data_IF_298019388026
#
_entry.id   IF_298019388026
#
_cell.length_a   1.000
_cell.length_b   1.000
_cell.length_c   1.000
_cell.angle_alpha   90.00
_cell.angle_beta   90.00
_cell.angle_gamma   90.00
#
_symmetry.space_group_name_H-M   'P 1'
#
loop_
_entity.id
_entity.type
_entity.pdbx_description
1 polymer ?
#
# COMPACT_ATOMS: atom_id res chain seq x y z
N UNK A 1 7.68 -111.40 16.25
CA UNK A 1 7.72 -111.84 14.15
C UNK A 1 7.07 -110.32 13.82
N UNK A 2 7.95 -110.40 12.90
CA UNK A 2 7.85 -109.09 11.98
C UNK A 2 7.06 -108.42 11.01
N UNK A 3 6.29 -107.52 11.16
CA UNK A 3 5.33 -106.95 10.22
C UNK A 3 6.05 -105.71 9.42
N UNK A 4 6.16 -105.94 8.26
CA UNK A 4 6.67 -105.06 7.22
C UNK A 4 5.74 -103.81 7.04
N UNK A 5 6.25 -102.39 7.86
CA UNK A 5 5.73 -101.22 6.99
C UNK A 5 6.23 -101.01 5.49
N UNK A 6 5.09 -100.96 4.70
CA UNK A 6 4.89 -100.90 3.59
C UNK A 6 5.45 -99.55 3.28
N UNK A 7 6.77 -98.74 2.49
CA UNK A 7 6.94 -97.48 2.62
C UNK A 7 5.95 -97.38 0.82
N UNK A 8 4.88 -96.55 1.33
CA UNK A 8 4.18 -95.85 0.18
C UNK A 8 5.54 -94.67 -0.29
N UNK A 9 6.07 -95.13 -1.61
CA UNK A 9 6.36 -94.10 -2.65
C UNK A 9 5.52 -92.79 -2.73
N UNK A 10 6.01 -92.08 -2.73
CA UNK A 10 5.70 -90.54 -2.88
C UNK A 10 5.74 -89.99 -4.53
N UNK A 11 4.44 -90.68 -4.93
CA UNK A 11 3.97 -90.45 -6.71
C UNK A 11 5.16 -89.15 -6.92
N UNK A 12 5.76 -88.71 -7.43
CA UNK A 12 6.72 -87.44 -8.09
C UNK A 12 5.76 -87.59 -9.49
N UNK A 13 5.05 -87.57 -9.57
CA UNK A 13 4.10 -87.02 -11.11
C UNK A 13 4.88 -85.99 -11.25
N UNK A 14 5.79 -86.05 -12.55
CA UNK A 14 6.13 -84.69 -13.03
C UNK A 14 5.56 -84.39 -13.90
N UNK A 15 5.85 -82.88 -13.83
CA UNK A 15 4.92 -81.58 -14.64
C UNK A 15 4.98 -81.93 -15.97
N UNK A 16 3.77 -81.94 -17.06
CA UNK A 16 3.82 -82.40 -18.19
C UNK A 16 4.19 -80.90 -18.70
N UNK A 17 4.88 -80.97 -19.98
CA UNK A 17 5.23 -80.04 -20.71
C UNK A 17 4.52 -78.95 -21.40
N UNK A 18 3.44 -79.21 -21.48
CA UNK A 18 1.91 -78.70 -21.51
C UNK A 18 1.54 -77.73 -20.49
N UNK A 19 1.45 -78.19 -19.55
CA UNK A 19 1.08 -77.59 -18.02
C UNK A 19 2.11 -76.71 -17.76
N UNK A 20 3.32 -76.80 -18.04
CA UNK A 20 4.47 -75.42 -17.91
C UNK A 20 3.90 -74.54 -18.75
N UNK A 21 3.78 -74.87 -20.13
CA UNK A 21 3.85 -74.04 -20.96
C UNK A 21 2.50 -73.11 -21.27
N UNK A 22 1.03 -74.23 -20.47
CA UNK A 22 0.19 -73.22 -19.98
C UNK A 22 0.51 -72.09 -19.13
N UNK A 23 1.29 -72.45 -17.77
CA UNK A 23 1.72 -71.73 -16.73
C UNK A 23 2.49 -70.58 -17.42
N UNK A 24 3.60 -70.74 -17.98
CA UNK A 24 4.67 -69.82 -18.86
C UNK A 24 3.36 -68.30 -19.22
N UNK A 25 2.52 -68.83 -20.28
CA UNK A 25 1.81 -68.04 -20.97
C UNK A 25 0.73 -66.96 -20.17
N UNK A 26 -0.20 -68.28 -19.48
CA UNK A 26 -1.06 -67.39 -18.31
C UNK A 26 -0.19 -66.59 -17.71
N UNK A 27 0.97 -67.20 -16.90
CA UNK A 27 2.14 -65.97 -16.21
C UNK A 27 2.18 -64.53 -17.11
N UNK A 28 2.81 -64.73 -17.97
CA UNK A 28 3.44 -63.45 -18.80
C UNK A 28 1.85 -62.77 -19.67
N UNK A 29 0.78 -63.45 -19.44
CA UNK A 29 -0.29 -62.47 -19.97
C UNK A 29 -0.37 -61.22 -18.77
N UNK A 30 -0.50 -62.02 -17.07
CA UNK A 30 -0.59 -61.23 -16.35
C UNK A 30 0.59 -60.60 -15.72
N UNK A 31 2.05 -60.69 -16.00
CA UNK A 31 2.93 -59.93 -15.26
C UNK A 31 3.59 -59.03 -16.24
N UNK A 32 2.97 -58.87 -17.77
CA UNK A 32 3.69 -58.10 -18.59
C UNK A 32 3.03 -56.66 -18.51
N UNK A 33 1.07 -56.26 -18.19
CA UNK A 33 0.87 -55.53 -17.42
C UNK A 33 0.79 -54.92 -16.48
N UNK A 34 1.08 -55.59 -14.89
CA UNK A 34 1.56 -55.53 -14.02
C UNK A 34 2.84 -54.79 -13.94
N UNK A 35 4.09 -55.02 -14.69
CA UNK A 35 5.33 -54.63 -14.37
C UNK A 35 4.88 -53.38 -15.06
N UNK A 36 4.12 -53.16 -16.56
CA UNK A 36 4.01 -51.62 -17.04
C UNK A 36 3.17 -50.93 -15.80
N UNK A 37 2.15 -51.22 -15.06
CA UNK A 37 1.94 -50.22 -14.35
C UNK A 37 3.09 -49.79 -13.21
N UNK A 38 3.80 -50.79 -13.22
CA UNK A 38 4.44 -50.53 -11.94
C UNK A 38 5.45 -49.64 -12.21
N UNK A 39 6.20 -49.63 -13.62
CA UNK A 39 7.17 -48.85 -14.29
C UNK A 39 6.53 -47.77 -14.33
N UNK A 40 5.28 -47.09 -14.54
CA UNK A 40 4.54 -46.25 -14.86
C UNK A 40 4.22 -45.29 -13.44
N UNK A 41 3.56 -46.10 -12.23
CA UNK A 41 3.43 -45.85 -11.31
C UNK A 41 4.77 -45.15 -10.58
N UNK A 42 5.92 -45.70 -10.80
CA UNK A 42 7.27 -45.47 -10.04
C UNK A 42 7.57 -44.36 -11.06
N UNK A 43 7.56 -43.66 -11.93
CA UNK A 43 7.56 -42.73 -13.02
C UNK A 43 7.10 -41.74 -12.41
N UNK A 44 5.21 -41.93 -12.72
CA UNK A 44 4.48 -40.80 -12.11
C UNK A 44 4.73 -40.35 -10.78
N UNK A 45 5.00 -41.55 -9.61
CA UNK A 45 5.50 -40.91 -8.41
C UNK A 45 6.44 -40.20 -7.58
N UNK A 46 7.84 -40.08 -8.94
CA UNK A 46 9.47 -39.64 -9.04
C UNK A 46 9.06 -38.18 -9.38
N UNK A 47 8.16 -38.35 -10.46
CA UNK A 47 7.48 -36.67 -10.79
C UNK A 47 6.92 -36.33 -10.22
N UNK A 48 6.13 -36.49 -9.31
CA UNK A 48 4.85 -36.09 -8.38
C UNK A 48 6.09 -35.28 -7.58
N UNK A 49 6.62 -36.51 -6.52
CA UNK A 49 7.72 -35.84 -5.95
C UNK A 49 8.43 -34.62 -6.06
N UNK A 50 8.91 -34.64 -7.44
CA UNK A 50 9.60 -33.42 -7.93
C UNK A 50 8.75 -32.33 -8.31
N UNK A 51 7.65 -32.13 -8.76
CA UNK A 51 6.60 -31.28 -8.85
C UNK A 51 6.31 -30.33 -7.54
N UNK A 52 5.94 -31.62 -6.23
CA UNK A 52 5.68 -31.08 -5.09
C UNK A 52 6.89 -30.03 -4.65
N UNK A 53 8.63 -30.41 -4.64
CA UNK A 53 9.48 -30.13 -4.01
C UNK A 53 9.29 -29.30 -4.75
N UNK A 54 9.46 -28.62 -6.18
CA UNK A 54 9.97 -27.68 -6.72
C UNK A 54 8.70 -26.24 -6.47
N UNK A 55 7.09 -26.92 -6.24
CA UNK A 55 6.16 -26.32 -5.87
C UNK A 55 6.54 -25.54 -4.55
N UNK A 56 6.96 -26.05 -3.72
CA UNK A 56 7.69 -25.69 -2.23
C UNK A 56 8.51 -24.62 -2.42
N UNK A 57 9.93 -24.96 -3.52
CA UNK A 57 10.76 -23.97 -3.63
C UNK A 57 10.32 -22.66 -4.01
N UNK A 58 9.25 -22.67 -5.25
CA UNK A 58 8.72 -21.82 -5.36
C UNK A 58 8.27 -21.16 -4.89
N UNK A 59 6.95 -21.28 -4.20
CA UNK A 59 6.21 -20.71 -3.12
C UNK A 59 7.55 -20.03 -1.64
N UNK A 60 7.87 -20.78 -1.32
CA UNK A 60 9.48 -20.07 -0.04
C UNK A 60 9.63 -19.03 -1.48
N UNK A 61 10.48 -19.29 -2.72
CA UNK A 61 10.50 -17.57 -3.32
C UNK A 61 10.14 -16.52 -3.56
N UNK A 62 8.46 -16.83 -4.08
CA UNK A 62 7.67 -15.89 -4.26
C UNK A 62 7.28 -15.45 -2.86
N UNK A 63 7.13 -15.84 -1.37
CA UNK A 63 7.15 -15.14 -0.38
C UNK A 63 8.16 -14.27 0.12
N UNK A 64 9.83 -14.96 -0.21
CA UNK A 64 10.88 -13.88 -0.04
C UNK A 64 10.96 -12.46 -0.88
N UNK A 65 10.55 -12.80 -2.39
CA UNK A 65 10.28 -11.94 -2.71
C UNK A 65 9.26 -10.79 -2.33
N UNK A 66 8.12 -11.08 -1.53
CA UNK A 66 6.85 -10.41 -1.65
C UNK A 66 7.19 -9.63 -0.04
N UNK A 67 8.78 -10.55 0.91
CA UNK A 67 8.64 -9.76 2.17
C UNK A 67 9.94 -9.06 2.03
N UNK A 68 10.94 -8.96 1.27
CA UNK A 68 12.35 -7.85 1.07
C UNK A 68 12.22 -7.11 -0.33
N UNK A 69 12.83 -6.46 -0.07
CA UNK A 69 12.89 -4.97 -1.35
C UNK A 69 14.00 -5.97 -1.99
N UNK A 70 13.73 -5.41 -3.50
CA UNK A 70 14.82 -5.68 -4.67
C UNK A 70 15.96 -5.61 -4.34
N UNK A 71 16.48 -4.43 -3.53
CA UNK A 71 17.83 -4.06 -3.00
C UNK A 71 18.42 -5.40 -2.07
N UNK A 72 17.83 -5.85 -1.36
CA UNK A 72 17.98 -6.45 -0.36
C UNK A 72 18.10 -8.30 -1.11
N UNK A 73 16.78 -8.21 -1.29
CA UNK A 73 17.06 -9.86 -2.48
C UNK A 73 18.53 -9.72 -3.48
N UNK A 74 19.07 -8.38 -4.25
CA UNK A 74 20.01 -8.36 -4.93
C UNK A 74 21.13 -8.78 -4.07
N UNK A 75 21.77 -8.33 -3.13
CA UNK A 75 22.69 -8.55 -2.26
C UNK A 75 22.43 -9.71 -1.53
N UNK A 76 21.55 -10.61 -1.21
CA UNK A 76 21.65 -11.54 -0.65
C UNK A 76 22.01 -13.12 -1.81
N UNK A 77 21.49 -12.66 -2.89
CA UNK A 77 21.86 -13.50 -3.85
C UNK A 77 22.76 -13.25 -4.79
N UNK A 78 23.41 -12.48 -5.02
CA UNK A 78 25.31 -12.12 -5.32
C UNK A 78 26.02 -12.39 -4.35
N UNK A 79 25.90 -12.30 -2.97
CA UNK A 79 27.15 -12.54 -1.72
C UNK A 79 27.02 -13.91 -1.95
N UNK A 80 25.87 -15.53 -2.27
CA UNK A 80 25.95 -16.53 -2.03
C UNK A 80 26.29 -17.17 -2.99
N UNK A 81 27.33 -17.62 -3.32
CA UNK A 81 27.38 -18.23 -4.35
C UNK A 81 27.66 -20.00 -4.05
N UNK A 82 26.66 -21.42 -4.12
CA UNK A 82 26.96 -22.41 -4.07
C UNK A 82 27.87 -23.15 -5.03
N UNK A 83 28.61 -24.23 -4.61
CA UNK A 83 29.00 -24.98 -5.11
C UNK A 83 28.92 -25.75 -6.70
N UNK A 84 30.27 -25.18 -7.74
CA UNK A 84 30.12 -25.69 -9.26
C UNK A 84 28.78 -24.89 -9.93
N UNK A 85 28.07 -23.41 -9.24
CA UNK A 85 27.18 -22.51 -9.81
C UNK A 85 27.50 -21.14 -9.30
N UNK A 86 27.11 -20.26 -10.49
CA UNK A 86 27.32 -19.17 -10.25
C UNK A 86 25.52 -18.41 -9.97
N UNK A 87 25.44 -17.82 -8.87
CA UNK A 87 24.50 -16.94 -8.54
C UNK A 87 24.31 -15.71 -9.47
N UNK A 88 23.22 -15.02 -10.07
CA UNK A 88 24.00 -13.80 -10.90
C UNK A 88 22.57 -13.06 -10.70
N UNK A 89 22.39 -11.82 -10.96
CA UNK A 89 21.35 -11.24 -11.10
C UNK A 89 22.19 -10.09 -11.93
N UNK A 90 20.97 -9.75 -12.90
CA UNK A 90 20.71 -9.07 -14.45
C UNK A 90 19.93 -8.16 -14.05
N UNK A 91 20.32 -6.56 -14.05
CA UNK A 91 19.40 -5.83 -13.50
C UNK A 91 19.08 -5.15 -14.95
N UNK A 92 18.04 -4.45 -15.48
CA UNK A 92 17.56 -3.78 -16.70
C UNK A 92 17.79 -4.56 -17.89
N UNK A 93 17.43 -5.74 -18.05
CA UNK A 93 17.48 -6.58 -19.31
C UNK A 93 16.83 -6.39 -20.09
N UNK A 94 17.02 -6.74 -21.28
CA UNK A 94 15.91 -7.01 -22.30
C UNK A 94 15.86 -8.51 -23.03
N UNK A 95 14.44 -9.09 -22.28
CA UNK A 95 13.87 -10.14 -22.70
C UNK A 95 12.44 -10.63 -23.03
N UNK A 96 12.37 -11.39 -23.73
CA UNK A 96 11.21 -11.66 -24.32
C UNK A 96 10.41 -12.79 -23.12
N UNK A 97 10.00 -12.29 -22.48
CA UNK A 97 9.04 -13.15 -21.56
C UNK A 97 8.09 -14.00 -21.85
N UNK A 98 7.08 -13.40 -22.70
CA UNK A 98 5.83 -14.19 -23.14
C UNK A 98 6.47 -15.20 -24.27
N UNK A 99 7.55 -15.17 -24.97
CA UNK A 99 7.88 -15.90 -26.27
C UNK A 99 7.33 -15.53 -27.55
N UNK A 100 6.28 -14.28 -27.47
CA UNK A 100 5.97 -13.78 -28.97
C UNK A 100 7.17 -13.24 -29.93
N UNK A 101 8.64 -13.24 -29.42
CA UNK A 101 9.92 -13.03 -30.22
C UNK A 101 10.31 -11.13 -30.02
N UNK A 102 9.58 -10.64 -28.99
CA UNK A 102 10.16 -9.15 -28.89
C UNK A 102 10.47 -9.72 -27.67
N UNK A 103 11.59 -8.52 -27.23
CA UNK A 103 12.10 -8.31 -25.92
C UNK A 103 11.72 -6.73 -25.22
N UNK A 104 11.36 -7.00 -24.05
CA UNK A 104 10.63 -6.04 -23.25
C UNK A 104 12.23 -5.46 -22.04
N UNK A 105 12.41 -4.27 -22.25
CA UNK A 105 13.54 -3.66 -21.31
C UNK A 105 13.28 -3.47 -19.65
N UNK A 106 14.05 -3.26 -18.99
CA UNK A 106 13.74 -3.03 -17.73
C UNK A 106 13.90 -4.14 -16.52
N UNK A 107 13.48 -5.29 -17.50
CA UNK A 107 13.40 -6.32 -16.49
C UNK A 107 14.25 -6.47 -15.45
N UNK A 108 14.22 -7.55 -14.39
CA UNK A 108 15.27 -8.00 -13.39
C UNK A 108 15.05 -9.42 -13.46
N UNK A 109 16.24 -10.29 -13.79
CA UNK A 109 16.23 -11.70 -13.49
C UNK A 109 17.26 -11.76 -12.46
N UNK A 110 16.74 -12.92 -11.58
CA UNK A 110 17.81 -13.38 -10.36
C UNK A 110 17.87 -15.22 -10.69
N UNK A 111 19.10 -15.41 -10.65
CA UNK A 111 19.40 -16.84 -10.99
C UNK A 111 19.92 -17.40 -9.89
N UNK A 112 19.60 -18.25 -8.95
CA UNK A 112 20.29 -19.05 -7.72
C UNK A 112 19.94 -20.25 -8.10
N UNK A 113 21.02 -21.45 -6.99
CA UNK A 113 20.71 -22.49 -6.99
C UNK A 113 19.94 -22.80 -5.39
N UNK A 114 18.89 -23.22 -5.48
CA UNK A 114 18.65 -23.94 -3.63
C UNK A 114 19.36 -25.22 -3.68
N UNK A 115 19.97 -25.55 -1.99
CA UNK A 115 20.56 -26.79 -2.27
C UNK A 115 19.77 -27.10 -0.82
N UNK A 116 18.61 -27.00 -0.54
CA UNK A 116 18.07 -27.44 0.65
C UNK A 116 18.34 -29.08 0.79
N UNK A 117 18.66 -29.60 2.29
CA UNK A 117 18.99 -31.05 2.13
C UNK A 117 17.92 -31.67 2.05
N UNK A 118 16.49 -31.75 2.23
CA UNK A 118 15.76 -32.52 2.18
C UNK A 118 15.06 -32.95 1.15
N UNK A 119 15.24 -31.79 -0.12
CA UNK A 119 13.87 -31.74 -1.39
C UNK A 119 15.29 -31.82 -2.74
N UNK A 120 16.54 -32.03 -2.30
CA UNK A 120 17.40 -32.03 -3.97
C UNK A 120 17.59 -30.64 -4.10
N UNK A 121 18.83 -30.50 -5.12
CA UNK A 121 19.14 -29.64 -5.78
C UNK A 121 18.58 -29.27 -6.98
N UNK A 122 18.26 -27.58 -7.10
CA UNK A 122 17.44 -27.03 -8.05
C UNK A 122 17.96 -25.79 -8.53
N UNK A 123 17.58 -25.62 -9.91
CA UNK A 123 18.69 -24.03 -10.03
C UNK A 123 16.76 -23.46 -10.67
N UNK A 124 17.24 -21.97 -10.07
CA UNK A 124 15.45 -20.57 -10.21
C UNK A 124 16.05 -19.89 -10.80
N UNK A 125 15.15 -19.32 -11.67
CA UNK A 125 14.85 -17.95 -12.41
C UNK A 125 13.92 -17.41 -12.04
N UNK A 126 14.15 -16.05 -11.26
CA UNK A 126 13.39 -15.25 -11.30
C UNK A 126 13.45 -14.04 -12.25
N UNK A 127 12.36 -13.78 -12.50
CA UNK A 127 12.25 -12.90 -13.70
C UNK A 127 10.91 -11.54 -12.97
N UNK A 128 11.27 -10.51 -13.07
CA UNK A 128 10.13 -9.13 -12.58
C UNK A 128 10.38 -8.20 -13.31
N UNK A 129 9.04 -8.11 -14.15
CA UNK A 129 8.44 -6.97 -14.95
C UNK A 129 7.49 -5.96 -14.59
N UNK A 130 7.82 -5.08 -14.38
CA UNK A 130 7.42 -3.69 -14.52
C UNK A 130 6.56 -3.09 -15.38
N UNK A 131 6.74 -3.52 -17.13
CA UNK A 131 6.34 -3.23 -18.09
C UNK A 131 4.70 -2.90 -18.27
N UNK A 132 4.14 -4.06 -17.59
CA UNK A 132 2.78 -3.51 -17.24
C UNK A 132 2.20 -2.63 -16.44
N UNK A 133 2.92 -1.85 -15.71
CA UNK A 133 2.69 -0.92 -14.44
C UNK A 133 3.54 0.48 -14.76
N UNK A 134 4.61 0.69 -15.98
CA UNK A 134 4.90 2.20 -16.27
C UNK A 134 3.97 3.14 -15.88
N UNK A 135 3.07 2.93 -15.70
CA UNK A 135 2.13 4.38 -16.13
C UNK A 135 1.78 4.46 -13.83
N UNK A 136 2.30 3.40 -13.35
CA UNK A 136 2.07 3.68 -11.54
C UNK A 136 3.37 3.53 -11.23
N UNK A 137 4.32 2.97 -11.78
CA UNK A 137 5.55 2.77 -11.53
C UNK A 137 6.15 4.24 -12.09
N UNK A 138 5.94 4.91 -12.90
CA UNK A 138 6.54 6.13 -13.12
C UNK A 138 6.40 7.54 -11.87
N UNK A 139 5.26 7.14 -11.13
CA UNK A 139 4.52 8.21 -10.15
C UNK A 139 5.73 8.36 -9.24
N UNK A 140 6.08 9.39 -9.06
CA UNK A 140 7.16 9.94 -7.80
C UNK A 140 5.57 9.66 -6.07
N UNK A 141 6.38 8.50 -5.63
CA UNK A 141 5.27 8.24 -4.16
C UNK A 141 6.00 8.89 -3.26
N UNK A 142 5.34 10.06 -2.20
CA UNK A 142 5.88 10.23 -1.36
C UNK A 142 5.97 8.97 -0.03
N UNK A 143 7.48 8.89 -0.12
CA UNK A 143 7.66 7.77 0.78
C UNK A 143 7.22 8.38 2.60
N UNK A 144 6.20 8.62 2.90
CA UNK A 144 5.87 8.42 3.83
C UNK A 144 6.61 7.19 5.03
N UNK A 145 7.28 6.94 5.69
CA UNK A 145 7.78 6.84 6.82
C UNK A 145 6.79 6.87 8.09
N UNK A 146 6.53 5.45 8.04
CA UNK A 146 5.67 4.87 9.17
C UNK A 146 4.32 5.42 9.47
N UNK A 147 4.06 4.82 8.27
CA UNK A 147 2.75 4.37 7.40
C UNK A 147 1.14 3.50 8.27
N UNK A 148 2.36 3.15 9.99
CA UNK A 148 1.47 2.23 10.87
C UNK A 148 0.08 2.61 11.28
N UNK A 149 -1.07 2.92 11.11
CA UNK A 149 -2.46 3.13 11.74
C UNK A 149 -2.39 3.65 13.01
N UNK A 150 -1.91 3.59 13.56
CA UNK A 150 -1.85 4.29 15.14
C UNK A 150 -0.85 5.69 15.14
N UNK A 151 -0.19 6.17 14.10
CA UNK A 151 0.20 7.25 14.38
C UNK A 151 -0.08 7.78 12.91
N UNK A 152 -0.68 8.20 12.49
CA UNK A 152 -1.02 8.69 11.10
C UNK A 152 -2.98 8.94 11.58
N UNK A 153 -2.63 10.17 10.75
CA UNK A 153 -4.43 10.51 10.69
C UNK A 153 -4.69 10.98 9.33
N UNK A 154 -5.56 10.05 8.50
CA UNK A 154 -5.85 10.10 6.91
C UNK A 154 -6.87 10.67 6.68
N UNK A 155 -7.69 11.75 6.09
CA UNK A 155 -8.29 12.14 5.91
C UNK A 155 -8.73 12.33 3.94
N UNK A 156 -9.23 11.56 2.87
CA UNK A 156 -9.41 11.29 1.90
C UNK A 156 -10.89 12.04 1.31
N UNK A 157 -10.74 12.59 0.59
CA UNK A 157 -12.43 12.28 -0.60
C UNK A 157 -12.42 11.39 -1.67
N UNK A 158 -13.56 11.72 -1.98
CA UNK A 158 -13.75 10.42 -3.14
C UNK A 158 -13.98 11.80 -4.41
N UNK A 159 -14.18 11.23 -5.41
CA UNK A 159 -14.25 12.50 -6.98
C UNK A 159 -15.27 12.92 -6.82
N UNK A 160 -16.54 12.39 -6.55
CA UNK A 160 -17.72 12.62 -6.42
C UNK A 160 -18.17 13.08 -5.18
N UNK A 161 -17.22 13.60 -3.82
CA UNK A 161 -17.50 14.16 -2.53
C UNK A 161 -18.67 15.33 -2.79
N UNK A 162 -18.65 16.35 -3.88
CA UNK A 162 -19.33 17.47 -3.79
C UNK A 162 -21.06 17.67 -4.43
N UNK A 163 -21.09 15.70 -4.98
CA UNK A 163 -22.26 15.98 -6.30
C UNK A 163 -23.47 16.06 -5.45
N UNK A 164 -23.56 15.28 -4.20
CA UNK A 164 -24.64 15.61 -2.85
C UNK A 164 -25.11 16.84 -2.65
N UNK A 165 -23.92 17.82 -2.65
CA UNK A 165 -24.41 19.18 -2.27
C UNK A 165 -25.05 19.99 -3.05
N UNK A 166 -24.50 19.48 -4.23
CA UNK A 166 -24.94 20.21 -5.53
C UNK A 166 -25.95 19.72 -5.61
N UNK A 167 -26.74 18.73 -5.86
CA UNK A 167 -28.22 18.07 -6.26
C UNK A 167 -29.03 18.78 -5.09
N UNK A 168 -28.72 19.16 -3.70
CA UNK A 168 -29.17 20.17 -2.59
C UNK A 168 -29.12 21.74 -3.17
N UNK A 169 -28.21 21.75 -3.32
CA UNK A 169 -28.58 23.58 -3.72
C UNK A 169 -28.98 23.87 -5.13
N UNK A 170 -28.66 23.07 -5.93
CA UNK A 170 -29.84 23.09 -7.30
C UNK A 170 -31.04 23.17 -7.19
N UNK A 171 -31.65 22.33 -6.03
CA UNK A 171 -33.04 21.76 -5.45
C UNK A 171 -33.68 23.20 -5.66
N UNK A 172 -32.90 23.99 -4.73
CA UNK A 172 -33.32 25.63 -4.27
C UNK A 172 -33.14 26.57 -5.62
N UNK A 173 -32.16 26.11 -6.56
CA UNK A 173 -31.29 27.23 -7.11
C UNK A 173 -32.83 27.80 -8.55
N UNK A 174 -33.80 27.90 -8.43
CA UNK A 174 -34.63 28.15 -9.70
C UNK A 174 -34.25 27.77 -10.98
N UNK A 175 -33.75 27.02 -10.88
CA UNK A 175 -33.47 25.74 -12.40
C UNK A 175 -31.84 26.10 -12.78
N UNK A 176 -31.03 26.69 -12.32
CA UNK A 176 -29.78 27.12 -12.17
C UNK A 176 -28.81 25.35 -12.43
N UNK A 177 -28.19 25.70 -13.62
CA UNK A 177 -27.19 24.50 -13.89
C UNK A 177 -26.27 23.85 -12.27
N UNK A 178 -25.39 22.85 -12.63
CA UNK A 178 -24.36 22.49 -11.17
C UNK A 178 -23.19 23.36 -11.69
N UNK A 179 -22.72 23.73 -12.60
CA UNK A 179 -21.51 24.20 -12.77
C UNK A 179 -22.00 26.08 -12.50
N UNK A 180 -22.99 26.26 -12.32
CA UNK A 180 -23.42 27.52 -11.59
C UNK A 180 -23.34 27.66 -10.15
N UNK A 181 -24.06 26.45 -9.84
CA UNK A 181 -23.84 26.23 -8.22
C UNK A 181 -22.86 25.51 -8.22
N UNK A 182 -21.93 25.54 -8.57
CA UNK A 182 -20.36 24.59 -7.51
C UNK A 182 -19.48 25.79 -8.08
N UNK A 183 -19.85 26.96 -8.95
CA UNK A 183 -18.65 28.43 -8.68
C UNK A 183 -19.12 29.40 -7.40
N UNK A 184 -20.25 28.86 -6.95
CA UNK A 184 -21.31 30.12 -5.74
C UNK A 184 -20.76 28.88 -4.57
N UNK A 185 -20.02 28.00 -4.53
CA UNK A 185 -20.36 27.05 -3.53
C UNK A 185 -18.36 26.48 -2.98
N UNK A 186 -18.17 27.49 -1.92
CA UNK A 186 -17.04 27.08 -0.93
C UNK A 186 -16.88 26.04 -0.32
N UNK A 187 -16.20 25.11 -0.45
CA UNK A 187 -15.74 23.82 0.52
C UNK A 187 -14.94 23.96 1.28
N UNK A 188 -15.20 24.02 2.51
CA UNK A 188 -14.02 23.99 3.62
C UNK A 188 -13.82 22.36 4.66
N UNK A 189 -12.82 21.99 4.49
CA UNK A 189 -12.49 20.83 5.05
C UNK A 189 -11.43 21.24 6.53
N UNK A 190 -12.14 20.98 7.76
CA UNK A 190 -11.50 21.48 9.16
C UNK A 190 -11.27 20.22 9.79
N UNK A 191 -9.38 20.23 9.89
CA UNK A 191 -9.04 19.26 11.16
C UNK A 191 -9.02 19.51 12.05
N UNK A 192 -9.67 18.99 13.15
CA UNK A 192 -8.83 19.13 15.13
C UNK A 192 -8.24 18.86 15.52
N UNK A 193 -7.50 18.94 15.54
CA UNK A 193 -6.03 18.07 16.75
C UNK A 193 -6.59 18.35 18.42
N UNK A 194 -7.18 17.27 18.72
CA UNK A 194 -7.10 17.59 20.38
C UNK A 194 -6.49 16.79 20.96
N UNK A 195 -5.75 17.39 21.68
CA UNK A 195 -4.40 16.42 22.64
C UNK A 195 -4.96 16.52 24.13
N UNK A 196 -4.82 15.36 24.63
CA UNK A 196 -4.63 15.61 26.43
C UNK A 196 -3.97 14.29 26.90
N UNK A 197 -3.83 14.90 28.41
CA UNK A 197 -2.88 13.47 28.90
C UNK A 197 -3.78 12.55 29.68
N UNK A 198 -3.15 11.71 30.18
CA UNK A 198 -3.66 9.99 30.42
C UNK A 198 -2.87 9.41 31.26
N UNK A 199 -3.37 9.15 32.68
CA UNK A 199 -2.61 8.32 33.60
C UNK A 199 -2.57 6.73 33.07
N UNK A 200 -1.87 5.84 32.66
CA UNK A 200 -1.83 4.22 32.65
C UNK A 200 -1.21 3.49 33.70
N UNK A 201 -1.75 2.44 34.23
CA UNK A 201 -1.23 1.92 35.33
C UNK A 201 -0.53 0.54 34.76
N UNK A 202 0.85 0.54 34.91
CA UNK A 202 1.74 -0.58 34.63
C UNK A 202 1.83 -1.39 35.75
N UNK A 203 1.26 -1.67 36.74
CA UNK A 203 0.82 -2.43 37.88
C UNK A 203 2.42 -2.30 39.06
N UNK A 204 1.98 -3.28 39.80
CA UNK A 204 3.27 -2.76 40.76
C UNK A 204 3.20 -1.67 41.59
N UNK A 205 1.89 -0.64 41.39
CA UNK A 205 1.90 0.58 42.10
C UNK A 205 2.56 1.22 41.03
N UNK A 206 3.36 1.03 39.80
CA UNK A 206 3.80 2.19 39.23
C UNK A 206 2.74 2.85 37.74
N UNK A 207 2.75 3.78 37.67
CA UNK A 207 2.09 4.25 36.20
C UNK A 207 2.95 5.55 35.60
N UNK A 208 2.48 4.85 34.27
CA UNK A 208 3.33 6.46 33.16
C UNK A 208 2.15 7.37 32.58
N UNK A 209 2.33 8.39 32.70
CA UNK A 209 1.85 9.33 32.31
C UNK A 209 1.85 9.85 30.70
N UNK A 210 1.15 9.55 29.96
CA UNK A 210 1.23 9.86 28.53
C UNK A 210 -0.19 10.66 27.55
N UNK A 211 0.60 11.27 26.58
CA UNK A 211 -0.04 12.21 25.69
C UNK A 211 -1.35 11.20 25.07
N UNK A 212 -2.48 11.67 24.63
CA UNK A 212 -3.58 11.01 23.64
C UNK A 212 -3.75 12.13 22.84
N UNK A 213 -3.99 11.45 21.41
CA UNK A 213 -4.65 12.57 20.48
C UNK A 213 -5.79 12.30 19.78
N UNK A 214 -6.88 12.87 19.94
CA UNK A 214 -8.03 12.85 18.68
C UNK A 214 -7.54 13.52 17.64
N UNK A 215 -7.89 13.07 16.43
CA UNK A 215 -8.04 13.87 15.26
C UNK A 215 -9.07 13.69 14.54
N UNK A 216 -9.78 14.76 14.42
CA UNK A 216 -11.49 14.91 13.60
C UNK A 216 -11.27 16.09 12.76
N UNK A 217 -12.16 14.76 11.36
CA UNK A 217 -12.34 16.06 9.99
C UNK A 217 -13.37 16.09 10.22
N UNK A 218 -13.83 17.29 9.35
CA UNK A 218 -14.99 17.79 9.13
C UNK A 218 -15.22 18.45 7.96
N UNK A 219 -16.41 18.49 6.76
CA UNK A 219 -16.36 19.01 5.58
C UNK A 219 -17.85 19.49 5.74
N UNK A 220 -17.76 21.13 4.95
CA UNK A 220 -19.02 21.80 4.57
C UNK A 220 -18.78 23.00 3.40
N UNK A 221 -20.07 22.68 3.05
CA UNK A 221 -20.22 23.14 1.53
C UNK A 221 -21.14 24.36 1.64
N UNK A 222 -20.68 25.55 1.48
CA UNK A 222 -21.26 26.86 1.16
C UNK A 222 -21.61 27.11 0.43
N UNK A 223 -22.95 27.28 -0.36
CA UNK A 223 -23.14 28.11 -1.44
C UNK A 223 -23.79 29.55 -1.39
N UNK A 224 -23.62 30.58 -2.03
CA UNK A 224 -23.82 31.80 -2.16
C UNK A 224 -25.24 32.34 -1.76
N UNK A 225 -26.22 32.02 -0.76
CA UNK A 225 -27.46 32.23 -0.55
C UNK A 225 -28.57 33.00 -1.35
N UNK A 226 -27.64 34.28 -2.03
CA UNK A 226 -27.92 34.86 -3.09
C UNK A 226 -28.83 34.31 -4.43
N UNK A 227 -28.39 32.96 -4.70
CA UNK A 227 -28.84 32.38 -6.05
C UNK A 227 -29.77 30.86 -5.17
N UNK A 228 -29.92 31.06 -3.79
CA UNK A 228 -30.95 30.09 -3.45
C UNK A 228 -32.02 30.68 -3.00
N UNK A 229 -33.35 29.54 -2.89
CA UNK A 229 -34.79 30.24 -2.15
C UNK A 229 -35.12 29.34 -1.30
N UNK A 230 -35.28 30.21 -0.08
CA UNK A 230 -36.28 29.58 0.78
C UNK A 230 -35.79 28.36 1.93
N UNK A 231 -33.93 28.63 1.78
CA UNK A 231 -32.65 27.33 2.67
C UNK A 231 -31.74 28.57 2.83
N UNK A 232 -31.10 27.55 3.67
CA UNK A 232 -29.66 28.21 3.94
C UNK A 232 -28.26 28.46 3.25
N UNK A 233 -27.40 29.11 2.81
CA UNK A 233 -26.13 28.73 2.15
C UNK A 233 -25.54 27.56 2.87
N UNK A 234 -25.96 26.93 3.94
CA UNK A 234 -25.22 25.79 4.13
C UNK A 234 -25.88 24.41 3.82
N UNK A 235 -24.93 23.20 3.41
CA UNK A 235 -25.65 21.79 3.21
C UNK A 235 -25.63 21.15 5.02
N UNK A 236 -26.72 20.71 4.93
CA UNK A 236 -27.24 20.19 5.79
C UNK A 236 -26.08 18.79 6.40
N UNK A 237 -25.16 18.98 6.82
CA UNK A 237 -24.64 17.81 6.76
C UNK A 237 -24.96 16.81 8.15
N UNK A 238 -25.54 15.39 7.72
CA UNK A 238 -25.93 15.14 9.22
C UNK A 238 -24.08 14.53 10.12
N UNK A 239 -23.76 14.91 10.71
CA UNK A 239 -22.77 14.23 11.36
C UNK A 239 -21.47 14.63 11.47
N UNK A 240 -21.34 15.97 11.34
CA UNK A 240 -20.04 16.53 10.42
C UNK A 240 -18.76 16.59 11.15
N UNK A 241 -18.38 15.81 11.88
CA UNK A 241 -17.02 15.87 12.55
C UNK A 241 -16.75 14.02 12.54
N UNK A 242 -15.99 13.24 11.93
CA UNK A 242 -15.32 12.10 12.22
C UNK A 242 -14.37 11.89 12.24
N UNK A 243 -13.60 10.86 13.04
CA UNK A 243 -12.86 9.97 14.12
C UNK A 243 -11.62 10.04 12.76
N UNK A 244 -10.44 10.70 12.35
CA UNK A 244 -9.46 10.12 11.43
C UNK A 244 -8.51 9.71 11.97
N UNK A 245 -8.21 9.97 13.52
CA UNK A 245 -7.35 9.54 14.19
C UNK A 245 -7.64 9.57 15.84
N UNK A 246 -7.31 8.15 16.19
CA UNK A 246 -7.46 7.96 18.24
C UNK A 246 -6.61 6.58 18.55
N UNK A 247 -5.18 7.36 19.12
CA UNK A 247 -4.30 6.50 19.98
C UNK A 247 -4.86 5.80 21.22
N UNK A 248 -5.60 6.58 22.05
CA UNK A 248 -5.97 6.16 23.09
C UNK A 248 -6.02 4.64 23.53
N UNK A 249 -6.52 3.76 22.54
CA UNK A 249 -7.07 2.58 22.86
C UNK A 249 -5.76 1.65 22.75
N UNK A 250 -4.84 2.22 21.55
CA UNK A 250 -3.62 1.26 21.22
C UNK A 250 -2.74 1.99 22.35
N UNK A 251 -2.35 2.91 23.05
CA UNK A 251 -1.90 2.86 24.38
C UNK A 251 -2.46 2.24 25.38
N UNK A 252 -3.53 2.38 25.45
CA UNK A 252 -4.20 2.17 27.07
C UNK A 252 -4.30 0.11 26.70
N UNK A 253 -3.93 -0.66 25.23
CA UNK A 253 -3.90 -1.96 25.16
C UNK A 253 -2.48 -2.72 25.39
N UNK A 254 -1.24 -1.87 25.27
CA UNK A 254 0.24 -1.71 25.29
C UNK A 254 0.05 -1.08 26.58
N UNK A 255 -0.29 -1.00 27.29
CA UNK A 255 0.23 -0.50 28.94
C UNK A 255 -1.08 -1.94 29.58
N UNK A 256 -1.94 -2.25 29.07
CA UNK A 256 -2.38 -3.99 29.56
C UNK A 256 -1.37 -4.79 29.18
N UNK A 257 -0.51 -4.73 28.13
CA UNK A 257 0.20 -6.03 27.78
C UNK A 257 1.42 -6.00 28.98
N UNK A 258 2.25 -4.73 28.72
CA UNK A 258 3.12 -4.41 29.71
C UNK A 258 2.78 -4.55 31.57
N UNK A 259 1.69 -4.42 31.57
CA UNK A 259 1.03 -4.64 32.86
C UNK A 259 0.89 -6.41 32.99
N UNK A 260 0.57 -7.26 32.46
CA UNK A 260 0.71 -8.60 32.36
C UNK A 260 2.24 -9.52 32.38
N UNK A 261 2.97 -8.80 31.75
CA UNK A 261 4.53 -9.19 31.38
C UNK A 261 5.02 -9.59 32.66
N UNK A 262 5.35 -7.89 33.43
CA UNK A 262 5.54 -7.01 34.22
C UNK A 262 4.89 -8.22 35.73
N UNK A 263 3.79 -8.61 35.96
CA UNK A 263 2.95 -9.37 36.52
C UNK A 263 3.28 -10.61 37.00
N UNK A 264 4.00 -11.40 35.47
CA UNK A 264 4.62 -12.66 35.28
C UNK A 264 5.78 -11.97 35.74
N UNK A 265 6.83 -11.86 36.06
CA UNK A 265 7.98 -11.22 36.44
C UNK A 265 9.15 -11.39 35.09
N UNK A 266 8.56 -10.60 33.98
CA UNK A 266 9.37 -10.28 32.69
C UNK A 266 9.41 -8.96 33.28
N UNK A 267 11.35 -8.29 32.50
CA UNK A 267 10.83 -7.10 32.66
C UNK A 267 10.67 -6.20 31.48
N UNK A 268 9.81 -5.36 31.98
CA UNK A 268 9.42 -4.17 30.92
C UNK A 268 10.03 -3.01 30.90
N UNK A 269 10.00 -1.84 29.98
CA UNK A 269 10.15 -0.91 29.45
C UNK A 269 9.08 0.18 29.32
N UNK A 270 8.75 0.82 30.06
CA UNK A 270 7.60 1.79 29.92
C UNK A 270 7.68 3.00 28.99
N UNK A 271 9.03 2.94 28.66
CA UNK A 271 9.89 3.69 27.01
C UNK A 271 8.64 2.97 25.70
N UNK A 272 7.89 1.86 25.99
CA UNK A 272 7.29 1.11 24.73
C UNK A 272 6.22 1.58 24.74
N UNK A 273 5.46 2.44 25.19
CA UNK A 273 4.05 3.07 25.11
C UNK A 273 4.24 4.35 24.22
N UNK A 274 4.46 3.87 23.06
CA UNK A 274 4.78 4.89 21.95
C UNK A 274 3.36 5.65 21.96
N UNK A 275 2.96 7.11 22.06
CA UNK A 275 1.91 7.63 22.06
C UNK A 275 2.41 9.09 21.25
N UNK A 276 1.97 9.24 19.85
CA UNK A 276 2.87 10.16 18.98
C UNK A 276 1.56 10.09 18.60
N UNK A 277 1.78 11.60 17.65
CA UNK A 277 0.93 11.64 16.02
C UNK A 277 1.77 12.26 15.15
N UNK A 278 2.57 10.88 14.24
CA UNK A 278 3.65 11.96 13.35
C UNK A 278 3.09 12.35 12.01
N UNK A 279 2.05 12.07 11.79
CA UNK A 279 1.74 12.76 10.23
C UNK A 279 0.00 12.95 10.31
N UNK A 280 -0.80 14.41 9.70
CA UNK A 280 -1.91 14.14 9.24
C UNK A 280 -1.67 14.48 7.89
N UNK A 281 -2.83 13.73 7.19
CA UNK A 281 -2.82 13.53 5.76
C UNK A 281 -3.88 13.57 5.06
N UNK A 282 -3.92 15.17 4.22
CA UNK A 282 -5.23 15.47 4.04
C UNK A 282 -5.35 15.44 2.15
N UNK A 283 -5.79 14.85 1.79
CA UNK A 283 -6.15 14.26 0.24
C UNK A 283 -7.31 15.03 0.47
N UNK A 284 -6.84 16.56 -0.86
CA UNK A 284 -7.63 17.04 -1.11
C UNK A 284 -7.99 16.82 -2.96
N UNK A 285 -9.45 16.24 -2.93
CA UNK A 285 -10.09 16.46 -4.01
C UNK A 285 -10.22 17.66 -4.87
N UNK A 286 -9.38 18.11 -5.69
CA UNK A 286 -9.79 19.61 -6.23
C UNK A 286 -11.14 19.97 -7.26
N UNK A 287 -11.99 20.81 -6.73
CA UNK A 287 -13.10 21.09 -7.54
C UNK A 287 -12.88 22.21 -8.67
N UNK A 288 -12.45 21.58 -9.42
CA UNK A 288 -12.04 22.30 -10.42
C UNK A 288 -13.19 23.00 -11.54
N UNK A 289 -13.91 22.33 -11.43
CA UNK A 289 -15.30 22.81 -12.15
C UNK A 289 -15.81 24.19 -11.13
N UNK A 290 -15.25 24.64 -10.25
CA UNK A 290 -16.10 25.67 -10.09
C UNK A 290 -15.25 27.18 -10.38
N UNK A 291 -14.01 26.21 -11.00
CA UNK A 291 -12.92 27.06 -11.69
C UNK A 291 -12.86 27.52 -12.87
N UNK A 292 -14.39 28.17 -13.60
CA UNK A 292 -14.97 28.20 -15.30
C UNK A 292 -14.80 29.64 -15.49
N UNK A 293 -14.38 30.50 -14.73
CA UNK A 293 -14.00 32.25 -14.88
C UNK A 293 -13.55 32.48 -13.63
N UNK A 294 -12.13 33.42 -14.10
CA UNK A 294 -11.09 33.57 -13.06
C UNK A 294 -11.55 33.69 -12.07
N UNK A 295 -11.64 33.00 -10.83
CA UNK A 295 -12.15 33.18 -9.58
C UNK A 295 -11.39 33.69 -8.83
N UNK A 296 -11.80 34.83 -8.33
CA UNK A 296 -10.74 35.43 -7.61
C UNK A 296 -10.51 35.09 -5.62
N UNK A 297 -11.44 34.33 -5.39
CA UNK A 297 -11.13 33.57 -4.06
C UNK A 297 -11.11 31.96 -4.36
N UNK A 298 -10.52 31.67 -3.21
CA UNK A 298 -10.53 30.00 -2.75
C UNK A 298 -11.38 29.14 -3.34
N UNK A 299 -11.82 28.26 -4.11
CA UNK A 299 -13.00 27.49 -3.84
C UNK A 299 -12.90 26.50 -3.22
N UNK A 300 -11.81 25.82 -2.46
CA UNK A 300 -11.23 24.76 -1.45
C UNK A 300 -10.16 25.47 -0.67
N UNK A 301 -11.02 25.22 0.89
CA UNK A 301 -10.13 26.05 1.95
C UNK A 301 -10.28 24.57 3.04
N UNK A 302 -8.97 24.74 3.41
CA UNK A 302 -8.53 23.56 4.35
C UNK A 302 -7.75 24.37 5.67
N UNK A 303 -8.26 23.94 6.53
CA UNK A 303 -8.05 24.49 8.11
C UNK A 303 -7.78 23.61 8.70
N UNK A 304 -6.75 23.63 9.80
CA UNK A 304 -6.24 22.81 10.48
C UNK A 304 -6.23 23.78 12.24
N UNK A 305 -6.57 23.14 12.91
CA UNK A 305 -6.50 23.67 14.46
C UNK A 305 -5.84 22.92 15.10
N UNK A 306 -4.94 23.35 15.51
CA UNK A 306 -3.76 22.82 16.05
C UNK A 306 -3.90 23.66 18.18
N UNK A 307 -4.50 24.24 18.46
CA UNK A 307 -4.67 24.88 19.59
C UNK A 307 -3.48 24.57 21.05
N UNK A 308 -3.37 22.89 20.80
CA UNK A 308 -2.24 23.01 21.81
C UNK A 308 -0.66 22.62 21.52
N UNK A 309 -0.40 23.39 20.36
CA UNK A 309 0.89 23.04 19.50
C UNK A 309 1.19 21.46 19.68
N UNK A 310 0.75 20.62 18.88
CA UNK A 310 1.15 19.28 19.03
C UNK A 310 2.03 19.19 17.71
N UNK A 311 3.25 18.56 17.99
CA UNK A 311 4.13 18.17 17.37
C UNK A 311 3.97 17.54 15.73
N UNK A 312 3.57 17.80 14.61
CA UNK A 312 3.43 16.71 13.77
C UNK A 312 3.86 17.12 12.56
N UNK A 313 3.87 16.21 11.32
CA UNK A 313 4.12 16.55 9.65
C UNK A 313 2.32 16.67 9.44
N UNK A 314 2.04 18.09 8.71
CA UNK A 314 1.30 18.09 7.84
C UNK A 314 1.38 17.94 6.03
N UNK A 315 0.65 17.11 5.77
CA UNK A 315 0.59 16.51 4.05
C UNK A 315 -0.65 17.13 3.77
N UNK A 316 -0.70 17.66 2.96
CA UNK A 316 -1.73 18.72 2.35
C UNK A 316 -1.52 18.02 0.65
N UNK A 317 -2.28 17.44 0.33
CA UNK A 317 -1.85 16.78 -1.34
C UNK A 317 -3.27 16.87 -1.80
N UNK A 318 -2.92 17.82 -3.53
CA UNK A 318 -3.77 17.70 -4.30
C UNK A 318 -3.88 16.70 -4.63
N UNK A 319 -5.10 15.77 -5.22
CA UNK A 319 -5.05 14.31 -5.63
C UNK A 319 -5.64 14.45 -7.06
N UNK A 320 -4.81 13.90 -8.12
CA UNK A 320 -5.09 14.00 -9.32
C UNK A 320 -6.30 13.10 -9.55
N UNK A 321 -6.94 13.75 -10.57
CA UNK A 321 -8.46 12.98 -11.06
C UNK A 321 -8.24 12.06 -11.73
N UNK A 322 -9.11 10.80 -12.11
CA UNK A 322 -9.16 10.05 -12.67
C UNK A 322 -9.14 10.28 -14.19
N UNK A 323 -8.73 9.54 -15.22
CA UNK A 323 -9.57 9.80 -16.45
C UNK A 323 -10.54 10.22 -17.09
N UNK A 324 -11.33 9.17 -16.79
CA UNK A 324 -13.11 9.34 -16.97
C UNK A 324 -13.51 10.97 -15.81
N UNK A 325 -13.02 11.05 -14.62
CA UNK A 325 -13.12 12.35 -13.89
C UNK A 325 -13.30 13.61 -15.02
N UNK A 326 -11.76 14.12 -15.81
CA UNK A 326 -11.82 14.47 -16.65
C UNK A 326 -12.47 14.41 -18.04
N UNK A 327 -12.34 13.21 -18.53
CA UNK A 327 -13.56 13.52 -19.50
C UNK A 327 -14.69 13.65 -19.44
N UNK A 328 -15.59 13.60 -18.33
CA UNK A 328 -17.06 14.06 -17.70
C UNK A 328 -17.01 15.34 -18.17
N UNK A 329 -15.87 16.12 -18.24
CA UNK A 329 -16.23 17.88 -18.41
C UNK A 329 -16.29 18.07 -19.79
N UNK A 330 -15.90 17.13 -20.73
CA UNK A 330 -16.22 17.08 -22.50
C UNK A 330 -17.82 17.48 -22.87
N UNK A 331 -17.58 18.78 -23.74
CA UNK A 331 -18.95 18.92 -23.92
C UNK A 331 -18.83 17.88 -25.18
N UNK A 332 -20.15 17.51 -25.24
CA UNK A 332 -20.75 16.55 -25.97
C UNK A 332 -20.73 16.90 -27.71
N UNK A 333 -21.18 18.38 -27.55
CA UNK A 333 -21.54 18.89 -28.67
C UNK A 333 -20.54 20.21 -29.37
N UNK A 334 -19.19 19.94 -28.64
CA UNK A 334 -18.22 20.40 -29.36
C UNK A 334 -16.77 19.89 -29.45
N UNK A 335 -16.78 18.76 -28.62
CA UNK A 335 -15.76 17.50 -28.24
C UNK A 335 -14.76 18.50 -27.24
N UNK A 336 -15.01 19.77 -26.87
CA UNK A 336 -14.02 20.53 -26.05
C UNK A 336 -14.14 20.29 -24.37
N UNK A 337 -12.72 19.87 -23.69
CA UNK A 337 -12.53 19.42 -22.33
C UNK A 337 -12.24 20.83 -22.13
N UNK A 338 -12.61 21.36 -21.10
CA UNK A 338 -12.26 22.66 -20.53
C UNK A 338 -11.29 22.62 -19.40
N UNK A 339 -10.84 21.08 -18.88
CA UNK A 339 -10.49 20.72 -17.93
C UNK A 339 -9.11 21.43 -17.70
N UNK A 340 -8.29 21.47 -18.25
CA UNK A 340 -6.73 22.09 -18.41
C UNK A 340 -6.74 23.54 -17.89
N UNK A 341 -8.32 24.66 -18.57
CA UNK A 341 -8.07 25.74 -18.23
C UNK A 341 -8.50 25.87 -17.34
N UNK A 342 -9.64 25.38 -16.12
CA UNK A 342 -10.35 24.98 -15.16
C UNK A 342 -9.11 25.13 -14.00
N UNK A 343 -8.13 23.82 -13.70
CA UNK A 343 -7.07 23.27 -13.47
C UNK A 343 -6.11 24.99 -13.26
N UNK A 344 -6.25 25.09 -14.56
CA UNK A 344 -4.88 26.36 -14.31
C UNK A 344 -5.68 27.70 -13.51
N UNK A 345 -6.81 27.57 -13.39
CA UNK A 345 -7.86 28.88 -12.71
C UNK A 345 -7.91 27.91 -11.04
N UNK A 346 -7.86 27.17 -10.77
CA UNK A 346 -8.21 26.14 -9.36
C UNK A 346 -7.22 27.54 -8.75
N UNK A 347 -7.87 27.34 -7.38
CA UNK A 347 -7.42 28.15 -5.82
C UNK A 347 -7.82 27.87 -4.66
N UNK A 348 -6.63 27.05 -4.08
CA UNK A 348 -6.79 26.76 -2.80
C UNK A 348 -6.62 27.41 -1.65
N UNK A 349 -7.34 28.13 0.00
CA UNK A 349 -6.73 28.33 0.57
C UNK A 349 -6.17 27.27 2.06
N UNK A 350 -5.05 27.86 2.89
CA UNK A 350 -4.60 26.70 3.61
C UNK A 350 -4.78 27.38 5.04
N UNK A 351 -4.95 26.94 6.03
CA UNK A 351 -5.21 27.70 7.16
C UNK A 351 -4.74 27.14 8.21
N UNK A 352 -3.58 27.10 8.99
CA UNK A 352 -3.17 26.85 9.91
C UNK A 352 -3.36 27.69 11.29
N UNK A 353 -3.67 26.71 12.54
CA UNK A 353 -4.13 27.66 13.35
C UNK A 353 -3.63 27.09 14.92
N UNK A 354 -2.51 28.15 15.44
CA UNK A 354 -1.57 26.92 16.61
C UNK A 354 -1.97 28.30 17.68
N UNK A 355 -1.91 27.62 18.99
CA UNK A 355 -1.12 28.29 20.05
C UNK A 355 0.25 28.62 20.39
N UNK A 356 0.43 30.06 20.19
CA UNK A 356 2.13 29.92 20.46
C UNK A 356 2.31 31.31 21.58
N UNK A 357 2.99 30.32 22.44
CA UNK A 357 3.95 30.95 23.98
C UNK A 357 4.68 31.88 23.88
N UNK A 358 4.38 33.04 23.12
CA UNK A 358 5.46 34.15 22.77
C UNK A 358 4.86 35.61 22.06
N UNK A 359 5.37 36.72 21.96
CA UNK A 359 5.03 37.59 21.26
C UNK A 359 5.81 37.40 19.69
N UNK A 360 5.39 37.77 18.67
CA UNK A 360 6.08 37.62 17.77
C UNK A 360 6.64 38.78 17.97
N UNK A 361 7.65 38.76 18.07
CA UNK A 361 8.88 39.97 18.64
C UNK A 361 10.01 39.88 18.20
N UNK A 362 10.60 41.05 17.98
CA UNK A 362 11.77 41.65 16.83
C UNK A 362 12.22 40.94 15.59
N UNK A 363 12.09 42.37 14.20
CA UNK A 363 12.96 41.63 13.19
C UNK A 363 14.51 40.57 13.31
N UNK A 364 13.69 39.14 12.82
CA UNK A 364 14.78 38.21 12.59
C UNK A 364 14.63 37.04 13.75
N UNK A 365 13.93 37.06 14.54
CA UNK A 365 13.26 35.65 15.35
C UNK A 365 12.40 34.97 14.27
N UNK A 366 13.13 33.32 13.80
CA UNK A 366 12.60 32.65 13.24
C UNK A 366 11.14 32.07 14.24
N UNK A 367 10.01 32.18 13.68
CA UNK A 367 8.76 31.65 14.27
C UNK A 367 8.76 30.22 13.15
N UNK A 368 8.75 28.74 14.13
CA UNK A 368 8.52 27.77 13.45
C UNK A 368 7.33 27.32 13.98
N UNK A 369 6.10 26.97 13.19
CA UNK A 369 4.92 26.45 13.45
C UNK A 369 5.02 24.69 14.44
N UNK A 370 4.70 24.19 15.01
CA UNK A 370 4.72 22.96 15.62
C UNK A 370 4.03 21.76 14.44
N UNK A 371 2.96 21.92 13.80
CA UNK A 371 2.70 21.64 12.22
C UNK A 371 3.87 22.07 11.34
N UNK A 372 4.23 20.85 10.61
CA UNK A 372 4.97 20.98 9.20
C UNK A 372 4.52 20.99 7.99
N UNK A 373 4.43 22.01 7.55
CA UNK A 373 3.95 21.94 5.92
C UNK A 373 4.63 21.01 5.17
N UNK A 374 4.01 20.19 4.33
CA UNK A 374 4.60 19.68 3.41
C UNK A 374 3.32 19.32 1.99
N UNK A 375 3.82 20.16 1.06
CA UNK A 375 2.45 20.10 -0.17
C UNK A 375 2.92 20.02 -1.61
N UNK A 376 2.44 19.62 -2.16
CA UNK A 376 2.32 19.40 -3.67
C UNK A 376 2.07 20.94 -4.35
N UNK A 377 0.98 21.81 -3.55
CA UNK A 377 0.09 23.00 -3.92
C UNK A 377 1.07 24.22 -3.76
N UNK A 378 2.38 23.77 -3.22
CA UNK A 378 3.50 24.92 -3.37
C UNK A 378 4.01 25.72 -4.45
N UNK A 379 3.71 24.94 -5.59
CA UNK A 379 4.39 25.61 -7.10
C UNK A 379 3.08 26.17 -7.63
N UNK A 380 1.88 25.55 -6.99
CA UNK A 380 0.83 26.63 -7.69
C UNK A 380 0.40 28.07 -7.30
N UNK A 381 0.92 28.78 -8.10
CA UNK A 381 0.40 30.37 -8.10
C UNK A 381 -0.70 30.84 -7.18
N UNK A 382 -1.51 29.77 -7.21
CA UNK A 382 -3.30 30.05 -6.41
C UNK A 382 -3.57 29.17 -5.44
N UNK A 383 -2.48 28.74 -4.71
CA UNK A 383 -2.84 28.79 -3.31
C UNK A 383 -2.68 30.01 -2.68
N UNK A 384 -3.80 30.06 -1.85
CA UNK A 384 -3.77 30.95 -0.11
C UNK A 384 -3.20 30.48 0.97
N UNK A 385 -2.02 31.02 1.55
CA UNK A 385 -1.36 30.25 2.98
C UNK A 385 -1.67 31.28 4.10
N UNK A 386 -2.28 30.76 5.65
CA UNK A 386 -2.84 31.71 6.41
C UNK A 386 -2.19 30.69 7.66
N UNK A 387 -1.51 31.46 8.44
CA UNK A 387 -0.91 31.16 9.69
C UNK A 387 -1.78 31.81 10.68
N UNK A 388 -2.40 31.46 11.76
CA UNK A 388 -3.40 32.05 12.62
C UNK A 388 -3.21 32.03 13.95
N UNK A 389 -1.86 32.33 15.07
CA UNK A 389 -2.02 32.74 16.32
C UNK A 389 -2.78 32.73 17.19
N UNK A 390 -3.55 31.54 17.71
CA UNK A 390 -4.54 31.58 18.63
C UNK A 390 -4.18 32.40 19.60
N UNK A 391 -3.25 32.11 20.32
CA UNK A 391 -2.70 33.08 21.29
C UNK A 391 -2.91 34.91 21.40
N UNK A 392 -3.15 35.23 19.79
CA UNK A 392 -3.02 36.80 20.05
C UNK A 392 -4.65 37.01 19.41
N UNK A 393 -5.47 38.07 20.18
CA UNK A 393 -6.43 38.33 19.28
C UNK A 393 -6.25 39.02 18.42
N UNK A 394 -7.28 39.41 17.36
CA UNK A 394 -7.53 39.89 15.83
C UNK A 394 -6.25 39.85 15.02
N UNK A 395 -5.79 40.86 14.06
CA UNK A 395 -5.35 40.90 12.79
C UNK A 395 -3.92 40.95 13.33
N UNK A 396 -3.67 40.76 14.48
CA UNK A 396 -2.03 41.04 15.02
C UNK A 396 -1.41 39.34 15.28
N UNK A 397 -2.61 38.41 15.15
CA UNK A 397 -2.36 36.90 15.42
C UNK A 397 -2.16 36.38 13.52
N UNK A 398 -2.46 37.24 12.86
CA UNK A 398 -2.68 36.44 11.24
C UNK A 398 -1.39 36.72 10.48
N UNK A 399 -0.98 35.80 9.49
CA UNK A 399 0.03 35.96 8.88
C UNK A 399 -0.49 35.14 7.67
N UNK A 400 0.07 35.95 6.36
CA UNK A 400 -0.69 35.30 5.25
C UNK A 400 0.74 35.21 3.93
N UNK A 401 0.11 34.95 3.10
CA UNK A 401 1.42 34.30 2.06
C UNK A 401 2.42 33.67 1.89
N UNK A 402 3.76 34.22 1.86
CA UNK A 402 5.20 33.78 2.06
C UNK A 402 5.72 34.33 3.48
N UNK A 403 5.19 34.92 4.11
CA UNK A 403 5.44 34.70 5.95
C UNK A 403 5.13 33.47 6.21
N UNK A 404 3.68 33.31 6.00
CA UNK A 404 2.73 31.95 6.44
C UNK A 404 3.14 30.51 6.26
N UNK A 405 4.00 30.84 4.68
CA UNK A 405 4.40 29.55 4.38
C UNK A 405 6.02 29.57 5.12
N UNK A 406 6.57 29.97 5.29
CA UNK A 406 8.28 30.39 6.28
C UNK A 406 7.52 29.86 7.94
N UNK A 407 6.68 30.72 8.09
CA UNK A 407 6.22 30.37 9.62
C UNK A 407 6.10 28.46 9.57
N UNK A 408 5.31 28.14 8.53
CA UNK A 408 5.14 26.71 8.48
C UNK A 408 5.97 25.86 8.12
N UNK A 409 7.23 26.42 7.84
CA UNK A 409 8.14 25.92 7.07
C UNK A 409 7.74 24.55 6.06
N UNK A 410 6.79 25.54 5.28
CA UNK A 410 6.08 25.13 3.83
C UNK A 410 7.62 24.83 3.08
N UNK A 411 7.54 23.21 2.81
CA UNK A 411 8.62 23.12 1.42
C UNK A 411 7.27 22.58 0.23
N UNK A 412 7.73 22.37 -0.59
CA UNK A 412 7.81 22.19 -1.85
C UNK A 412 7.87 20.35 -2.32
N UNK A 413 8.26 20.18 -1.80
CA UNK A 413 8.29 18.41 -1.81
C UNK A 413 7.48 17.57 -0.42
N UNK A 414 6.83 17.18 -1.52
CA UNK A 414 6.59 15.86 -0.68
C UNK A 414 7.67 15.01 -0.34
N UNK A 415 8.68 15.19 0.20
CA UNK A 415 9.70 15.08 0.56
C UNK A 415 9.97 13.51 1.31
N UNK A 416 10.39 12.94 1.65
CA UNK A 416 10.88 12.37 0.89
C UNK A 416 10.07 11.90 -1.01
N UNK A 417 10.49 11.72 -1.84
CA UNK A 417 9.63 11.01 -3.19
C UNK A 417 10.75 9.97 -3.43
N UNK A 418 10.14 8.61 -3.00
CA UNK A 418 11.57 7.60 -3.62
C UNK A 418 10.63 7.29 -5.28
N UNK A 419 11.55 7.29 -6.20
CA UNK A 419 10.40 6.65 -7.36
C UNK A 419 11.28 5.01 -7.35
N UNK A 420 10.23 4.47 -6.35
CA UNK A 420 10.09 3.11 -6.58
C UNK A 420 9.45 2.23 -7.36
N UNK A 421 10.04 1.35 -8.24
CA UNK A 421 8.62 0.54 -9.12
C UNK A 421 8.49 -0.29 -7.90
N UNK A 422 7.38 -0.25 -7.83
CA UNK A 422 6.43 -0.79 -6.74
C UNK A 422 5.18 -2.36 -7.44
N UNK A 423 5.21 -2.47 -8.43
CA UNK A 423 4.77 -3.31 -8.86
C UNK A 423 5.50 -4.41 -9.79
N UNK A 424 5.58 -5.44 -10.17
CA UNK A 424 5.89 -6.15 -10.69
C UNK A 424 5.49 -7.18 -11.42
N UNK A 425 5.00 -8.20 -12.68
CA UNK A 425 4.96 -9.34 -12.63
C UNK A 425 5.93 -10.30 -12.29
N UNK A 426 5.96 -11.19 -11.57
CA UNK A 426 6.91 -12.30 -10.73
C UNK A 426 6.64 -12.76 -11.62
N UNK A 427 7.70 -14.13 -12.33
CA UNK A 427 7.72 -15.30 -12.85
C UNK A 427 8.73 -16.09 -12.54
N UNK A 428 8.33 -17.30 -11.71
CA UNK A 428 9.27 -18.02 -10.57
C UNK A 428 9.45 -19.44 -11.60
N UNK A 429 10.55 -19.81 -12.00
CA UNK A 429 10.92 -20.54 -12.83
C UNK A 429 12.07 -22.09 -11.86
N UNK A 430 11.43 -23.49 -11.63
CA UNK A 430 12.13 -23.86 -11.29
C UNK A 430 12.49 -25.36 -12.28
N UNK A 431 14.23 -25.43 -12.53
CA UNK A 431 14.56 -26.24 -12.81
C UNK A 431 15.37 -27.35 -12.41
N UNK A 432 15.59 -28.50 -13.23
CA UNK A 432 16.04 -29.50 -12.53
C UNK A 432 17.82 -29.16 -12.72
N UNK A 433 18.46 -29.49 -11.50
CA UNK A 433 20.24 -29.03 -11.49
C UNK A 433 20.79 -29.29 -12.66
N UNK A 434 21.56 -28.04 -12.86
CA UNK A 434 22.45 -27.69 -15.12
C UNK A 434 21.21 -27.75 -15.84
N UNK A 435 20.16 -27.65 -15.83
CA UNK A 435 19.32 -27.61 -16.96
C UNK A 435 18.62 -26.61 -17.04
N UNK A 436 18.97 -25.14 -17.00
CA UNK A 436 18.48 -23.75 -17.79
C UNK A 436 18.80 -24.06 -18.44
N UNK A 437 18.25 -23.46 -19.56
CA UNK A 437 17.94 -23.46 -21.21
C UNK A 437 18.29 -24.85 -22.06
N UNK A 438 18.41 -25.80 -21.14
CA UNK A 438 18.33 -26.88 -21.97
C UNK A 438 17.16 -27.99 -21.95
N UNK A 439 16.34 -28.05 -20.61
CA UNK A 439 15.25 -28.56 -20.74
C UNK A 439 14.20 -27.97 -19.84
N UNK A 440 12.97 -27.65 -20.18
CA UNK A 440 11.45 -27.20 -20.08
C UNK A 440 11.38 -26.96 -18.20
N UNK A 441 11.28 -25.72 -17.64
CA UNK A 441 11.09 -25.61 -16.34
C UNK A 441 10.30 -27.15 -15.24
N UNK A 442 10.76 -27.32 -14.66
CA UNK A 442 9.92 -28.42 -13.75
C UNK A 442 8.69 -27.99 -13.65
N UNK A 443 8.72 -26.66 -12.85
CA UNK A 443 7.50 -25.51 -12.35
C UNK A 443 7.46 -24.04 -13.11
N UNK A 444 6.32 -23.87 -13.16
CA UNK A 444 6.24 -22.82 -13.67
C UNK A 444 5.38 -21.00 -13.34
N UNK A 445 5.56 -21.05 -11.62
CA UNK A 445 4.71 -19.84 -10.89
C UNK A 445 4.74 -18.42 -11.75
N UNK A 446 3.64 -18.05 -11.52
CA UNK A 446 3.40 -16.69 -11.51
C UNK A 446 2.49 -15.61 -10.48
N UNK A 447 3.24 -14.72 -10.59
CA UNK A 447 2.36 -13.82 -9.55
C UNK A 447 2.30 -12.13 -9.97
N UNK A 448 1.91 -11.49 -8.89
CA UNK A 448 2.29 -9.98 -8.92
C UNK A 448 2.55 -9.51 -7.96
N UNK A 449 4.00 -8.89 -7.82
CA UNK A 449 4.43 -8.48 -6.27
C UNK A 449 4.53 -6.59 -6.37
N UNK A 450 3.84 -6.29 -5.06
CA UNK A 450 3.79 -4.80 -4.69
C UNK A 450 4.73 -4.93 -3.81
N UNK A 451 5.86 -3.71 -4.56
CA UNK A 451 6.95 -3.17 -2.90
C UNK A 451 5.95 -1.55 -2.55
#
# INVERSE_FOLDING_TARGET
MQERTERRQLNNEGFSLIELLIAIVILSIIVVPLLHSFVTSARTNAKSRNTMHATAIAEDVMEQFEAHTLEEMADTYETVTPTDFTNNVQRDVSLDVDGDGAAEDGIWQYTFRDEKTTSGTYDVVVTLDPNGYTALNEKDIVNIQNLAGNLNAVYSESEDAAQEAYGYFEAYSGGRDVMEIARNTTKTIEISIDSSRILLDLGDGESVETDVYLVTASTVYHCNSAILTGISGDYPQNGSDYVIFSNEEAVRAKAAELKKEKESGNPVDAEEIISQLANIIVCLQPRVEASQSAVTSAVDKVIVNNPKNVQTNLFLVEQTPSAERIDSFTDESTGFNPYSSWNNNYKAAFELRETWPGWMSSAGASIDSACRLRTNLIDRSNTEYIFNDLSVSGAAGNAVGDVAKDIMGADGGLTPTERRNRIYDMRVQVYSRDTIGVQSPVLTMTGTVIE
#
